data_IF_311895500990
#
_entry.id   IF_311895500990
#
_cell.length_a   1.000
_cell.length_b   1.000
_cell.length_c   1.000
_cell.angle_alpha   90.00
_cell.angle_beta   90.00
_cell.angle_gamma   90.00
#
_symmetry.space_group_name_H-M   'P 1'
#
loop_
_entity.id
_entity.type
_entity.pdbx_description
1 polymer ?
#
# COMPACT_ATOMS: atom_id res chain seq x y z
N UNK A 1 25.84 -58.64 2.52
CA UNK A 1 26.87 -59.20 1.93
C UNK A 1 26.05 -59.87 0.47
N UNK A 2 24.91 -60.16 0.03
CA UNK A 2 24.26 -61.10 -1.10
C UNK A 2 23.65 -59.79 -1.77
N UNK A 3 23.41 -58.71 -1.66
CA UNK A 3 22.75 -57.59 -2.69
C UNK A 3 24.29 -56.60 -2.88
N UNK A 4 25.68 -56.66 -2.52
CA UNK A 4 26.25 -55.80 -2.87
C UNK A 4 26.97 -56.67 -4.06
N UNK A 5 27.30 -57.82 -3.93
CA UNK A 5 27.97 -58.88 -5.08
C UNK A 5 27.02 -58.53 -6.34
N UNK A 6 25.22 -59.16 -6.32
CA UNK A 6 24.54 -58.35 -7.37
C UNK A 6 24.33 -57.26 -7.66
N UNK A 7 24.53 -55.97 -7.09
CA UNK A 7 24.77 -54.32 -7.37
C UNK A 7 26.24 -54.75 -8.40
N UNK A 8 27.33 -55.37 -8.10
CA UNK A 8 28.48 -55.09 -8.76
C UNK A 8 28.48 -55.78 -9.63
N UNK A 9 27.73 -57.23 -9.96
CA UNK A 9 27.84 -57.40 -11.28
C UNK A 9 27.71 -57.29 -12.15
N UNK A 10 26.01 -56.04 -11.93
CA UNK A 10 24.82 -54.88 -12.35
C UNK A 10 25.98 -54.25 -13.57
N UNK A 11 26.87 -53.51 -12.59
CA UNK A 11 27.43 -52.13 -12.82
C UNK A 11 28.91 -53.29 -14.26
N UNK A 12 29.32 -54.09 -13.71
CA UNK A 12 30.20 -54.76 -14.31
C UNK A 12 30.04 -54.56 -15.80
N UNK A 13 28.43 -54.63 -16.36
CA UNK A 13 27.95 -54.60 -17.56
C UNK A 13 27.72 -53.50 -17.91
N UNK A 14 27.70 -52.43 -17.35
CA UNK A 14 27.21 -50.92 -17.86
C UNK A 14 28.72 -50.33 -18.80
N UNK A 15 28.34 -49.78 -19.76
CA UNK A 15 29.46 -48.62 -20.29
C UNK A 15 29.83 -47.30 -19.23
N UNK A 16 31.18 -46.80 -19.94
CA UNK A 16 31.84 -45.96 -18.89
C UNK A 16 31.37 -45.17 -19.00
N UNK A 17 30.79 -44.58 -19.84
CA UNK A 17 29.58 -43.22 -20.32
C UNK A 17 28.76 -43.35 -19.71
N UNK A 18 28.08 -44.23 -19.32
CA UNK A 18 26.79 -44.59 -18.10
C UNK A 18 27.34 -44.50 -16.53
N UNK A 19 28.69 -45.20 -16.35
CA UNK A 19 29.03 -45.03 -14.95
C UNK A 19 29.35 -43.77 -14.55
N UNK A 20 30.36 -43.24 -15.59
CA UNK A 20 30.17 -41.68 -15.36
C UNK A 20 29.34 -40.65 -15.50
N UNK A 21 28.23 -40.90 -16.18
CA UNK A 21 27.29 -40.02 -15.70
C UNK A 21 26.51 -40.09 -14.53
N UNK A 22 26.32 -41.76 -14.12
CA UNK A 22 25.56 -41.89 -12.84
C UNK A 22 26.46 -41.51 -11.45
N UNK A 23 27.66 -41.33 -11.45
CA UNK A 23 28.66 -40.94 -10.41
C UNK A 23 28.81 -39.40 -10.57
N UNK A 24 28.64 -38.54 -11.47
CA UNK A 24 28.27 -37.33 -11.08
C UNK A 24 27.02 -36.50 -11.12
N UNK A 25 25.56 -37.70 -11.09
CA UNK A 25 24.58 -37.24 -10.75
C UNK A 25 24.23 -38.10 -9.63
N UNK A 26 24.90 -38.79 -8.64
CA UNK A 26 24.72 -39.45 -7.83
C UNK A 26 23.47 -39.28 -6.97
N UNK A 27 23.20 -37.48 -6.55
CA UNK A 27 22.49 -36.75 -6.04
C UNK A 27 21.17 -37.30 -6.26
N UNK A 28 20.74 -38.06 -7.50
CA UNK A 28 19.54 -37.90 -7.96
C UNK A 28 19.12 -39.83 -7.84
N UNK A 29 20.31 -40.20 -7.48
CA UNK A 29 19.54 -41.67 -6.79
C UNK A 29 20.04 -42.42 -5.68
N UNK A 30 19.37 -43.15 -4.95
CA UNK A 30 19.89 -44.00 -3.98
C UNK A 30 21.14 -44.27 -3.43
N UNK A 31 22.39 -43.85 -2.81
CA UNK A 31 23.11 -43.77 -2.51
C UNK A 31 24.13 -44.87 -2.83
N UNK A 32 23.42 -46.04 -2.51
CA UNK A 32 24.15 -47.26 -3.05
C UNK A 32 24.19 -47.32 -4.35
N UNK A 33 23.45 -46.86 -5.48
CA UNK A 33 23.83 -46.83 -6.89
C UNK A 33 25.12 -46.02 -7.08
N UNK A 34 25.07 -45.04 -6.42
CA UNK A 34 26.13 -44.05 -7.27
C UNK A 34 27.35 -44.37 -6.52
N UNK A 35 27.50 -44.95 -5.08
CA UNK A 35 28.46 -45.55 -4.87
C UNK A 35 29.11 -46.57 -5.63
N UNK A 36 28.35 -47.50 -6.29
CA UNK A 36 28.49 -48.92 -6.85
C UNK A 36 29.41 -48.32 -8.18
N UNK A 37 28.89 -47.04 -8.83
CA UNK A 37 28.91 -46.99 -10.37
C UNK A 37 30.65 -45.78 -9.87
N UNK A 38 30.69 -45.58 -9.30
CA UNK A 38 32.17 -44.84 -8.46
C UNK A 38 32.87 -46.03 -8.31
N UNK A 39 32.93 -47.44 -7.58
CA UNK A 39 33.55 -48.29 -7.17
C UNK A 39 34.09 -48.92 -8.25
N UNK A 40 33.30 -48.99 -9.86
CA UNK A 40 33.39 -49.93 -10.67
C UNK A 40 34.18 -49.25 -11.64
N UNK A 41 34.20 -47.62 -11.61
CA UNK A 41 35.17 -46.71 -12.32
C UNK A 41 36.61 -46.78 -11.96
N UNK A 42 36.56 -47.02 -10.64
CA UNK A 42 38.04 -47.11 -10.13
C UNK A 42 38.64 -48.26 -10.13
N UNK A 43 37.78 -48.99 -9.98
CA UNK A 43 38.25 -51.08 -10.59
C UNK A 43 38.34 -50.77 -12.39
N UNK A 44 38.49 -49.89 -13.02
CA UNK A 44 38.50 -49.82 -14.31
C UNK A 44 39.46 -49.13 -14.15
N UNK A 45 39.92 -48.43 -13.67
CA UNK A 45 41.06 -47.19 -13.49
C UNK A 45 40.55 -45.76 -14.31
N UNK A 46 39.57 -45.94 -14.40
CA UNK A 46 38.61 -44.71 -14.84
C UNK A 46 38.87 -43.36 -14.09
N UNK A 47 38.65 -43.90 -12.56
CA UNK A 47 38.84 -42.43 -11.52
C UNK A 47 39.60 -42.88 -10.89
N UNK A 48 40.65 -41.70 -10.45
CA UNK A 48 41.61 -42.26 -8.89
C UNK A 48 40.94 -42.87 -7.60
N UNK A 49 41.32 -43.77 -6.60
CA UNK A 49 40.89 -44.33 -5.43
C UNK A 49 40.49 -42.84 -4.84
N UNK A 50 39.28 -42.17 -4.19
CA UNK A 50 39.11 -41.22 -3.41
C UNK A 50 39.69 -41.24 -2.31
N UNK A 51 40.88 -40.24 -1.91
CA UNK A 51 41.34 -39.94 -0.58
C UNK A 51 40.26 -39.90 1.04
N UNK A 52 40.14 -40.52 1.52
CA UNK A 52 39.47 -39.75 2.88
C UNK A 52 39.32 -38.51 2.96
N UNK A 53 38.68 -37.61 2.14
CA UNK A 53 38.23 -35.94 2.35
C UNK A 53 37.56 -36.13 3.95
N UNK A 54 38.80 -35.68 4.75
CA UNK A 54 37.57 -35.08 6.30
C UNK A 54 36.19 -34.53 5.65
N UNK A 55 35.53 -34.79 6.25
CA UNK A 55 34.24 -33.84 6.08
C UNK A 55 34.61 -32.41 6.28
N UNK A 56 34.75 -31.39 5.32
CA UNK A 56 34.97 -29.90 5.63
C UNK A 56 33.87 -29.20 6.20
N UNK A 57 33.59 -29.05 7.36
CA UNK A 57 32.68 -28.77 7.99
C UNK A 57 32.17 -27.23 7.05
N UNK A 58 30.76 -27.44 6.55
CA UNK A 58 30.19 -26.28 5.67
C UNK A 58 31.22 -24.82 5.98
N UNK A 59 31.31 -24.01 5.54
CA UNK A 59 31.85 -22.45 5.65
C UNK A 59 30.98 -22.41 6.92
N UNK A 60 31.39 -21.87 8.15
CA UNK A 60 30.73 -21.23 9.50
C UNK A 60 30.36 -19.79 9.13
N UNK A 61 29.71 -19.64 8.13
CA UNK A 61 29.04 -18.22 7.44
C UNK A 61 29.34 -17.46 9.17
N UNK A 62 30.01 -16.24 9.57
CA UNK A 62 29.65 -15.61 10.54
C UNK A 62 28.16 -15.27 10.77
N UNK A 63 27.75 -16.01 12.11
CA UNK A 63 26.09 -15.23 12.54
C UNK A 63 25.91 -14.35 11.81
N UNK A 64 24.78 -14.44 10.96
CA UNK A 64 24.28 -13.65 10.05
C UNK A 64 24.11 -11.99 11.15
N UNK A 65 24.98 -10.90 11.17
CA UNK A 65 25.24 -10.02 11.92
C UNK A 65 23.17 -9.09 11.82
N UNK A 66 22.78 -9.79 12.86
CA UNK A 66 21.31 -9.35 13.28
C UNK A 66 21.62 -7.88 13.25
N UNK A 67 21.18 -6.94 11.92
CA UNK A 67 21.10 -5.90 11.35
C UNK A 67 19.95 -5.06 12.47
N UNK A 68 19.93 -4.28 13.40
CA UNK A 68 19.10 -3.93 14.21
C UNK A 68 17.65 -3.35 13.34
N UNK A 69 16.33 -3.73 13.65
CA UNK A 69 15.50 -3.21 13.47
C UNK A 69 15.16 -1.69 13.25
N UNK A 70 15.69 -0.99 14.18
CA UNK A 70 15.46 0.32 14.25
C UNK A 70 16.03 1.46 13.07
N UNK A 71 17.74 1.20 12.26
CA UNK A 71 17.55 1.74 10.79
C UNK A 71 16.66 1.84 9.90
N UNK A 72 15.78 0.66 9.89
CA UNK A 72 15.16 0.31 8.89
C UNK A 72 13.64 0.62 9.06
N UNK A 73 13.12 0.33 10.13
CA UNK A 73 12.12 1.14 10.60
C UNK A 73 12.03 2.92 10.28
N UNK A 74 13.30 4.01 11.05
CA UNK A 74 13.64 4.97 10.59
C UNK A 74 13.61 5.86 9.17
N UNK A 75 14.42 4.42 8.35
CA UNK A 75 14.19 4.99 6.92
C UNK A 75 12.54 4.62 6.81
N UNK A 76 12.11 3.83 6.55
CA UNK A 76 10.72 3.68 6.58
C UNK A 76 9.64 4.50 6.86
N UNK A 77 9.84 5.11 8.05
CA UNK A 77 9.11 6.15 8.52
C UNK A 77 9.16 7.43 7.71
N UNK A 78 10.89 7.55 7.84
CA UNK A 78 10.74 8.77 6.75
C UNK A 78 10.91 8.75 5.13
N UNK A 79 10.89 7.85 4.90
CA UNK A 79 10.22 7.31 3.44
C UNK A 79 8.69 7.80 3.82
N UNK A 80 8.01 7.37 4.78
CA UNK A 80 6.95 7.32 4.75
C UNK A 80 5.77 9.10 4.82
N UNK A 81 6.84 9.18 5.64
CA UNK A 81 6.41 11.03 6.01
C UNK A 81 6.92 12.34 5.55
N UNK A 82 8.25 12.23 4.75
CA UNK A 82 8.71 12.87 4.15
C UNK A 82 8.69 13.49 2.51
N UNK A 83 8.81 14.30 2.21
CA UNK A 83 8.58 14.31 0.69
C UNK A 83 9.74 14.01 -0.18
N UNK A 84 9.61 13.02 -0.85
CA UNK A 84 10.60 12.37 -1.45
C UNK A 84 9.96 12.17 -3.05
N UNK A 85 11.20 11.86 -3.95
CA UNK A 85 11.17 11.65 -5.50
C UNK A 85 9.72 10.81 -5.60
N UNK A 86 8.58 10.75 -6.22
CA UNK A 86 7.71 9.95 -6.54
C UNK A 86 6.68 9.78 -5.16
N UNK A 87 7.19 10.87 -4.24
CA UNK A 87 6.18 11.15 -2.94
C UNK A 87 5.97 12.15 -2.61
N UNK A 88 5.52 13.32 -3.06
CA UNK A 88 6.12 14.59 -2.50
C UNK A 88 4.27 15.43 -1.88
N UNK A 89 3.40 14.95 -2.44
CA UNK A 89 2.07 15.80 -2.30
C UNK A 89 1.32 15.03 -0.69
N UNK A 90 1.44 13.95 -0.68
CA UNK A 90 0.73 13.12 0.58
C UNK A 90 2.06 13.62 1.55
N UNK A 91 2.40 13.63 1.74
CA UNK A 91 3.66 13.73 3.37
C UNK A 91 3.08 15.27 3.58
N UNK A 92 2.77 16.34 2.12
CA UNK A 92 2.90 17.87 2.69
C UNK A 92 1.56 18.22 2.69
N UNK A 93 0.50 17.14 2.51
CA UNK A 93 -0.77 16.94 2.60
C UNK A 93 -0.94 16.54 4.34
N UNK A 94 -0.18 15.55 4.90
CA UNK A 94 -0.03 15.11 6.00
C UNK A 94 0.28 16.62 6.87
N UNK A 95 1.32 16.97 6.70
CA UNK A 95 2.00 17.68 7.11
C UNK A 95 1.32 19.33 7.25
N UNK A 96 0.78 19.71 6.69
CA UNK A 96 -0.34 20.62 6.61
C UNK A 96 -1.80 20.53 7.33
N UNK A 97 -2.17 19.41 7.71
CA UNK A 97 -3.38 18.59 8.35
C UNK A 97 -2.88 18.93 9.89
N UNK A 98 -1.30 18.34 10.10
CA UNK A 98 -0.71 18.28 11.38
C UNK A 98 -0.39 19.74 11.84
N UNK A 99 0.34 20.77 11.04
CA UNK A 99 0.21 21.97 11.23
C UNK A 99 -0.99 23.00 11.60
N UNK A 100 -1.92 22.76 11.31
CA UNK A 100 -3.68 23.48 11.09
C UNK A 100 -3.48 22.82 12.60
N UNK A 101 -3.99 21.62 12.58
CA UNK A 101 -4.38 21.18 14.15
C UNK A 101 -3.26 21.59 15.60
N UNK A 102 -2.15 21.48 15.04
CA UNK A 102 -1.20 22.40 15.94
C UNK A 102 -1.22 23.39 16.20
N UNK A 103 -1.76 24.45 15.05
CA UNK A 103 -2.22 25.82 15.17
C UNK A 103 -3.32 25.78 16.43
N UNK A 104 -4.35 25.29 15.78
CA UNK A 104 -5.24 25.22 16.79
C UNK A 104 -5.50 25.21 18.07
N UNK A 105 -4.61 24.06 18.56
CA UNK A 105 -4.28 23.75 19.66
C UNK A 105 -3.62 24.54 20.98
N UNK A 106 -2.76 25.77 19.83
CA UNK A 106 -1.99 26.69 20.52
C UNK A 106 -2.71 27.38 20.68
N UNK A 107 -4.25 27.97 19.54
CA UNK A 107 -4.96 28.97 19.87
C UNK A 107 -6.15 28.41 21.05
N UNK A 108 -5.92 27.42 22.16
CA UNK A 108 -6.75 27.23 23.07
C UNK A 108 -7.46 26.22 22.58
N UNK A 109 -7.69 25.59 21.48
CA UNK A 109 -8.77 24.23 21.01
C UNK A 109 -7.84 23.37 22.01
N UNK A 110 -9.22 22.38 22.73
CA UNK A 110 -9.18 21.57 23.11
C UNK A 110 -8.39 19.94 22.42
N UNK A 111 -7.37 19.61 22.83
CA UNK A 111 -6.90 18.55 21.87
C UNK A 111 -7.79 17.32 21.51
N UNK A 112 -8.95 16.85 22.63
CA UNK A 112 -9.75 15.98 22.58
C UNK A 112 -10.95 15.96 21.81
N UNK A 113 -11.50 17.07 21.96
CA UNK A 113 -12.46 17.57 21.59
C UNK A 113 -12.83 19.03 21.71
N UNK A 114 -12.12 19.46 20.17
CA UNK A 114 -12.57 21.01 20.12
C UNK A 114 -14.25 21.43 20.33
N UNK A 115 -14.04 22.76 20.75
CA UNK A 115 -15.83 23.19 21.14
C UNK A 115 -15.70 23.81 19.41
N UNK A 116 -17.17 23.76 19.24
CA UNK A 116 -18.26 23.82 18.07
C UNK A 116 -17.74 25.24 17.45
N UNK A 117 -17.68 26.33 18.64
CA UNK A 117 -17.12 27.50 18.17
C UNK A 117 -15.60 28.27 17.94
N UNK A 118 -15.20 26.91 18.51
CA UNK A 118 -13.47 26.80 17.41
C UNK A 118 -13.73 26.67 16.32
N UNK A 119 -14.43 25.95 16.15
CA UNK A 119 -14.00 24.94 14.66
C UNK A 119 -14.96 26.11 13.81
N UNK A 120 -15.92 26.88 14.19
CA UNK A 120 -16.43 27.80 13.13
C UNK A 120 -15.87 28.94 12.78
N UNK A 121 -15.16 29.48 14.14
CA UNK A 121 -13.91 30.23 13.94
C UNK A 121 -13.00 30.45 13.18
N UNK A 122 -12.28 28.90 13.00
CA UNK A 122 -10.99 28.89 12.43
C UNK A 122 -11.75 28.18 10.94
N UNK A 123 -13.36 28.06 10.52
CA UNK A 123 -13.48 28.05 9.29
C UNK A 123 -13.94 26.46 8.96
N UNK A 124 -14.27 26.37 9.74
CA UNK A 124 -14.86 24.84 9.22
C UNK A 124 -16.36 25.15 8.74
N UNK A 125 -16.92 24.01 7.98
CA UNK A 125 -17.99 24.41 7.15
C UNK A 125 -19.50 24.13 7.40
N UNK A 126 -19.79 25.37 7.95
CA UNK A 126 -21.11 25.89 9.01
C UNK A 126 -21.93 26.39 7.75
N UNK A 127 -23.26 25.63 7.27
CA UNK A 127 -24.08 26.35 6.19
C UNK A 127 -24.38 27.53 6.05
N UNK A 128 -25.01 28.19 7.34
CA UNK A 128 -25.69 29.65 7.54
C UNK A 128 -24.20 31.08 7.36
N UNK A 129 -22.93 30.18 7.50
CA UNK A 129 -21.73 31.28 7.29
C UNK A 129 -21.04 30.39 5.87
N UNK A 130 -20.91 29.36 5.49
CA UNK A 130 -20.51 28.90 4.42
C UNK A 130 -21.61 29.67 2.93
N UNK A 131 -22.88 29.30 3.20
CA UNK A 131 -23.65 29.96 2.13
C UNK A 131 -24.15 31.55 1.88
N UNK A 132 -23.70 31.91 3.14
CA UNK A 132 -24.03 33.50 3.58
C UNK A 132 -22.35 34.50 3.58
N UNK A 133 -21.78 34.24 2.70
CA UNK A 133 -20.65 34.95 1.99
C UNK A 133 -19.30 34.49 2.94
N UNK A 134 -19.23 33.49 3.06
CA UNK A 134 -17.33 32.69 3.73
C UNK A 134 -17.58 31.14 3.07
N UNK A 135 -17.62 31.38 0.95
CA UNK A 135 -17.46 30.25 0.31
C UNK A 135 -15.88 29.74 0.73
N UNK A 136 -15.30 30.25 1.42
CA UNK A 136 -13.68 29.63 1.49
C UNK A 136 -13.67 27.97 2.82
N UNK A 137 -15.09 28.36 3.41
CA UNK A 137 -15.22 27.21 4.44
C UNK A 137 -15.32 26.01 3.37
N UNK A 138 -15.34 26.12 2.21
CA UNK A 138 -15.38 24.80 1.30
C UNK A 138 -14.10 24.11 1.44
N UNK A 139 -13.45 25.23 1.53
CA UNK A 139 -11.89 24.46 1.23
C UNK A 139 -11.07 24.28 2.75
N UNK A 140 -11.21 25.43 3.24
CA UNK A 140 -10.53 25.10 4.81
C UNK A 140 -10.86 24.29 5.58
N UNK A 141 -12.45 23.92 5.61
CA UNK A 141 -12.66 22.93 6.12
C UNK A 141 -11.92 21.40 6.32
N UNK A 142 -11.49 20.96 4.97
CA UNK A 142 -10.81 20.04 4.73
C UNK A 142 -10.00 20.02 5.36
N UNK A 143 -8.91 20.95 6.42
CA UNK A 143 -7.86 20.67 7.07
C UNK A 143 -7.90 20.98 8.32
N UNK A 144 -9.25 20.93 8.91
CA UNK A 144 -9.42 20.94 10.05
C UNK A 144 -9.96 19.57 10.92
N UNK A 145 -9.76 19.69 11.94
CA UNK A 145 -10.11 17.87 12.88
C UNK A 145 -10.58 18.30 14.01
N UNK A 146 -12.16 17.92 14.40
CA UNK A 146 -12.85 17.64 15.47
C UNK A 146 -11.94 16.88 16.87
N UNK A 147 -10.79 17.10 16.64
CA UNK A 147 -9.78 15.92 17.67
C UNK A 147 -8.43 15.38 17.27
N UNK A 148 -7.83 14.89 18.12
CA UNK A 148 -6.78 14.27 17.58
C UNK A 148 -6.89 12.82 17.31
N UNK A 149 -7.84 12.03 18.03
CA UNK A 149 -8.42 10.87 16.99
C UNK A 149 -8.65 11.22 15.37
N UNK A 150 -9.57 11.84 15.36
CA UNK A 150 -9.93 12.08 13.56
C UNK A 150 -8.58 12.62 13.30
N UNK A 151 -7.91 13.34 13.31
CA UNK A 151 -6.96 13.95 12.36
C UNK A 151 -5.94 12.49 12.10
N UNK A 152 -5.71 11.51 13.35
CA UNK A 152 -4.77 10.65 13.47
C UNK A 152 -5.60 9.34 12.15
N UNK A 153 -6.92 9.43 12.08
CA UNK A 153 -7.40 8.02 11.51
C UNK A 153 -7.55 9.22 9.85
N UNK A 154 -7.66 9.91 9.64
CA UNK A 154 -7.84 10.68 8.61
C UNK A 154 -5.95 10.63 7.99
N UNK A 155 -5.17 10.88 8.60
CA UNK A 155 -3.98 10.95 8.39
C UNK A 155 -3.19 10.07 8.04
N UNK A 156 -3.75 8.64 9.24
CA UNK A 156 -3.53 7.17 8.16
C UNK A 156 -4.04 6.83 6.70
N UNK A 157 -5.80 7.68 6.73
CA UNK A 157 -6.38 6.99 5.18
C UNK A 157 -5.36 7.35 4.47
N UNK A 158 -4.93 8.88 4.50
CA UNK A 158 -4.38 9.87 4.26
C UNK A 158 -3.41 9.19 3.09
N UNK A 159 -2.48 8.65 4.14
CA UNK A 159 -0.97 7.93 3.77
C UNK A 159 -1.00 7.19 2.84
N UNK A 160 -2.01 5.86 3.35
CA UNK A 160 -2.49 5.18 2.50
C UNK A 160 -2.59 4.91 0.42
N UNK A 161 -4.33 6.04 1.07
CA UNK A 161 -4.78 5.93 -0.24
C UNK A 161 -3.58 7.83 -0.64
N UNK A 162 -3.45 7.85 -0.73
CA UNK A 162 -2.49 9.41 -1.15
C UNK A 162 -1.31 8.88 -1.47
N UNK A 163 -0.87 7.77 -1.60
CA UNK A 163 0.88 7.64 -1.57
C UNK A 163 -0.06 6.80 -3.11
N UNK A 164 -0.93 5.65 -3.09
CA UNK A 164 -1.15 5.05 -4.16
C UNK A 164 -2.02 5.60 -5.22
N UNK A 165 -2.63 6.51 -5.40
CA UNK A 165 -3.23 7.44 -5.76
C UNK A 165 -2.15 8.36 -6.47
N UNK A 166 -0.97 9.33 -5.46
CA UNK A 166 0.48 9.80 -6.38
C UNK A 166 1.28 8.68 -6.95
N UNK A 167 1.46 7.60 -6.90
CA UNK A 167 1.94 6.60 -7.61
C UNK A 167 1.40 6.23 -9.09
N UNK A 168 0.02 6.56 -9.27
CA UNK A 168 -1.17 6.53 -10.23
C UNK A 168 -0.78 7.52 -11.25
N UNK A 169 -1.36 8.54 -10.87
CA UNK A 169 -1.69 9.65 -11.56
C UNK A 169 -0.75 11.21 -11.48
N UNK A 170 0.47 10.94 -10.08
CA UNK A 170 1.47 11.87 -10.30
C UNK A 170 0.56 12.94 -9.07
N UNK A 171 2.08 13.43 -8.55
CA UNK A 171 1.90 14.71 -7.33
C UNK A 171 0.83 15.85 -8.04
N UNK A 172 0.96 16.23 -8.85
CA UNK A 172 0.20 17.78 -9.22
C UNK A 172 -1.19 17.16 -9.35
N UNK A 173 -1.66 15.88 -10.35
CA UNK A 173 -2.81 15.57 -10.03
C UNK A 173 -3.55 14.77 -9.09
N UNK A 174 -2.70 14.69 -7.71
CA UNK A 174 -3.48 14.09 -7.04
C UNK A 174 -3.58 15.75 -6.28
N UNK A 175 -2.80 15.99 -6.20
CA UNK A 175 -3.09 17.72 -5.66
C UNK A 175 -5.30 18.24 -6.30
N UNK A 176 -4.77 18.46 -6.92
CA UNK A 176 -5.79 18.97 -8.07
C UNK A 176 -7.14 17.69 -7.46
N UNK A 177 -7.35 16.68 -7.60
CA UNK A 177 -8.24 15.23 -7.20
C UNK A 177 -8.70 15.53 -5.52
N UNK A 178 -7.63 15.51 -5.05
CA UNK A 178 -8.05 15.79 -3.73
C UNK A 178 -8.35 16.98 -3.08
N UNK A 179 -8.55 18.44 -3.73
CA UNK A 179 -8.61 19.65 -3.47
C UNK A 179 -10.24 19.36 -4.01
N UNK A 180 -10.41 19.21 -5.24
CA UNK A 180 -11.60 19.13 -5.81
C UNK A 180 -12.26 18.37 -4.95
N UNK A 181 -12.16 16.85 -4.90
CA UNK A 181 -12.98 16.16 -3.86
C UNK A 181 -13.42 16.69 -2.70
N UNK A 182 -12.62 17.54 -1.72
CA UNK A 182 -12.85 18.16 -0.70
C UNK A 182 -13.77 19.05 -0.58
N UNK A 183 -13.37 19.80 -1.68
CA UNK A 183 -14.75 21.25 -2.10
C UNK A 183 -15.94 20.54 -2.63
N UNK A 184 -16.04 19.09 -3.14
CA UNK A 184 -17.52 18.77 -3.86
C UNK A 184 -18.12 17.79 -3.02
N UNK A 185 -17.36 17.22 -1.70
CA UNK A 185 -17.79 16.67 -0.64
C UNK A 185 -18.48 18.06 0.03
N UNK A 186 -17.85 18.85 0.88
CA UNK A 186 -18.25 20.39 1.72
C UNK A 186 -19.62 21.11 0.80
N UNK A 187 -19.85 20.78 -0.53
CA UNK A 187 -20.35 21.13 -0.99
C UNK A 187 -21.99 19.99 -1.01
N UNK A 188 -21.66 19.28 -1.21
CA UNK A 188 -22.70 18.09 -0.92
C UNK A 188 -23.36 18.26 0.45
N UNK A 189 -22.45 18.55 1.50
CA UNK A 189 -22.61 18.73 2.95
C UNK A 189 -23.63 19.92 3.19
N UNK A 190 -23.18 20.99 2.83
CA UNK A 190 -24.01 21.95 2.81
C UNK A 190 -25.59 21.82 1.93
N UNK A 191 -25.41 21.16 0.69
CA UNK A 191 -26.55 21.57 0.57
C UNK A 191 -27.42 20.19 0.60
N UNK A 192 -26.88 19.35 1.87
CA UNK A 192 -27.93 18.13 2.56
C UNK A 192 -28.22 19.18 3.90
N UNK A 193 -27.05 19.44 4.94
CA UNK A 193 -27.37 19.78 6.10
C UNK A 193 -27.61 21.25 5.86
N UNK A 194 -29.31 22.06 5.61
CA UNK A 194 -29.75 22.96 5.39
C UNK A 194 -29.92 23.85 7.10
N UNK A 195 -30.08 22.94 7.88
CA UNK A 195 -30.51 23.63 9.49
C UNK A 195 -29.11 23.84 10.07
N UNK A 196 -28.04 23.90 9.71
CA UNK A 196 -26.37 24.32 10.23
C UNK A 196 -26.01 22.72 10.74
N UNK A 197 -25.09 22.26 9.46
CA UNK A 197 -24.00 21.31 9.90
C UNK A 197 -22.67 22.03 10.61
N UNK A 198 -21.98 21.29 11.62
CA UNK A 198 -20.39 21.89 12.08
C UNK A 198 -19.90 20.83 11.14
N UNK A 199 -19.26 20.61 10.06
CA UNK A 199 -18.21 20.08 9.10
C UNK A 199 -16.87 20.07 9.03
N UNK A 200 -15.81 19.17 9.61
CA UNK A 200 -14.83 19.31 9.63
C UNK A 200 -14.02 18.22 8.88
N UNK A 201 -12.26 17.47 8.41
CA UNK A 201 -11.62 17.04 8.59
C UNK A 201 -12.00 16.50 6.31
N UNK A 202 -10.46 16.07 6.38
CA UNK A 202 -9.69 15.65 5.24
C UNK A 202 -10.71 14.66 4.57
N UNK A 203 -11.78 14.09 5.05
CA UNK A 203 -12.41 12.78 5.26
C UNK A 203 -13.13 12.64 3.58
N UNK A 204 -14.04 13.89 3.77
CA UNK A 204 -14.69 13.80 1.95
C UNK A 204 -13.29 14.06 0.73
N UNK A 205 -12.32 15.04 0.94
CA UNK A 205 -11.39 14.68 -0.06
C UNK A 205 -10.82 12.83 -0.42
N UNK A 206 -10.77 12.36 1.08
CA UNK A 206 -10.39 10.87 0.73
C UNK A 206 -11.23 10.00 0.54
N UNK A 207 -12.70 10.52 0.77
CA UNK A 207 -13.42 9.92 -0.24
C UNK A 207 -13.37 10.15 -1.55
N UNK A 208 -12.90 11.42 -1.89
CA UNK A 208 -12.68 11.67 -3.32
C UNK A 208 -11.23 10.22 -3.74
N UNK A 209 -10.20 10.23 -3.13
CA UNK A 209 -9.14 9.41 -3.72
C UNK A 209 -9.94 7.70 -3.80
N UNK A 210 -11.12 7.29 -2.92
CA UNK A 210 -11.72 6.27 -3.10
C UNK A 210 -12.43 5.97 -4.48
N UNK A 211 -13.01 7.77 -4.84
CA UNK A 211 -13.80 7.37 -6.00
C UNK A 211 -12.66 7.17 -7.29
N UNK A 212 -11.79 8.18 -7.28
CA UNK A 212 -10.67 7.73 -8.36
C UNK A 212 -9.98 6.56 -8.86
N UNK A 213 -9.87 6.43 -7.19
CA UNK A 213 -9.58 4.91 -7.66
C UNK A 213 -10.59 3.52 -8.10
N UNK A 214 -11.57 4.04 -8.05
CA UNK A 214 -12.22 3.35 -8.52
C UNK A 214 -13.11 3.25 -9.62
N UNK A 215 -12.42 4.38 -10.14
CA UNK A 215 -12.76 5.04 -11.76
C UNK A 215 -11.61 4.31 -12.52
N UNK A 216 -10.33 4.41 -12.06
CA UNK A 216 -8.70 4.08 -12.50
C UNK A 216 -9.22 2.75 -12.74
N UNK A 217 -9.55 1.99 -11.53
CA UNK A 217 -9.78 0.04 -11.64
C UNK A 217 -10.48 -0.15 -12.71
N UNK A 218 -11.91 0.55 -13.12
CA UNK A 218 -12.92 0.14 -13.65
C UNK A 218 -12.14 0.53 -15.03
N UNK A 219 -11.80 1.68 -15.51
CA UNK A 219 -12.03 2.69 -16.70
C UNK A 219 -10.42 2.03 -17.38
N UNK A 220 -9.19 0.97 -16.40
CA UNK A 220 -8.09 0.59 -17.15
C UNK A 220 -7.16 2.19 -17.49
N UNK A 221 -7.76 3.14 -16.89
CA UNK A 221 -6.80 4.19 -17.63
C UNK A 221 -5.45 4.66 -17.27
N UNK A 222 -4.88 3.64 -16.39
CA UNK A 222 -3.61 3.76 -15.63
C UNK A 222 -3.07 2.18 -16.16
N UNK A 223 -2.09 1.87 -16.36
CA UNK A 223 -1.47 0.48 -16.65
C UNK A 223 -1.47 -0.02 -15.21
N UNK A 224 -2.12 -1.29 -14.36
CA UNK A 224 -2.23 -1.96 -13.86
C UNK A 224 -2.67 -3.56 -13.79
N UNK A 225 -1.61 -4.13 -13.29
CA UNK A 225 -2.25 -5.90 -13.64
C UNK A 225 -3.65 -6.03 -12.89
N UNK A 226 -3.80 -7.12 -13.49
CA UNK A 226 -5.30 -7.72 -12.94
C UNK A 226 -5.58 -7.92 -11.32
N UNK A 227 -4.38 -8.26 -10.83
CA UNK A 227 -4.23 -8.12 -9.69
C UNK A 227 -4.19 -6.93 -8.60
N UNK A 228 -3.42 -5.55 -9.61
CA UNK A 228 -3.81 -4.81 -8.87
C UNK A 228 -5.07 -4.10 -8.83
N UNK A 229 -5.50 -4.48 -9.74
CA UNK A 229 -7.34 -3.32 -10.39
C UNK A 229 -7.71 -4.71 -9.16
N UNK A 230 -8.14 -5.92 -8.85
CA UNK A 230 -8.60 -6.35 -7.88
C UNK A 230 -8.66 -5.88 -6.63
N UNK A 231 -7.07 -5.33 -6.25
CA UNK A 231 -7.15 -4.59 -5.10
C UNK A 231 -7.54 -3.98 -4.83
N UNK A 232 -7.28 -3.17 -6.07
CA UNK A 232 -8.31 -1.54 -5.82
C UNK A 232 -9.42 -1.91 -5.23
N UNK A 233 -10.37 -2.57 -6.53
CA UNK A 233 -11.60 -2.87 -6.18
C UNK A 233 -11.57 -3.61 -4.38
N UNK A 234 -11.31 -4.29 -4.36
CA UNK A 234 -11.58 -5.27 -3.17
C UNK A 234 -10.97 -3.86 -2.18
N UNK A 235 -10.08 -2.83 -1.64
CA UNK A 235 -10.05 -1.68 -0.85
C UNK A 235 -11.48 -1.03 -1.06
N UNK A 236 -11.42 -0.27 -1.77
CA UNK A 236 -12.70 0.16 -2.17
C UNK A 236 -14.06 -0.11 -1.01
N UNK A 237 -14.23 -1.56 -1.60
CA UNK A 237 -15.64 -2.64 -1.15
C UNK A 237 -15.62 -2.79 0.44
N UNK A 238 -14.51 -2.65 0.87
CA UNK A 238 -14.42 -3.20 2.39
C UNK A 238 -13.83 -1.99 3.11
N UNK A 239 -13.25 -0.45 2.75
CA UNK A 239 -12.82 0.46 3.70
C UNK A 239 -13.92 1.43 3.21
N UNK A 240 -14.75 1.76 2.65
CA UNK A 240 -16.19 3.01 2.02
C UNK A 240 -16.85 2.46 2.86
N UNK A 241 -17.95 1.14 3.22
CA UNK A 241 -18.55 0.84 3.73
C UNK A 241 -18.46 1.20 5.36
N UNK A 242 -17.17 0.33 5.86
CA UNK A 242 -17.32 0.70 7.34
C UNK A 242 -16.72 1.76 7.52
N UNK A 243 -16.52 2.75 6.80
CA UNK A 243 -16.33 4.17 7.28
C UNK A 243 -17.71 5.10 7.26
N UNK A 244 -18.11 4.81 6.34
CA UNK A 244 -19.61 4.97 6.59
C UNK A 244 -20.47 4.70 7.42
N UNK A 245 -20.23 3.59 7.93
CA UNK A 245 -20.90 3.23 8.93
C UNK A 245 -21.13 3.62 10.56
N UNK A 246 -19.89 4.73 10.57
CA UNK A 246 -19.87 4.97 11.75
C UNK A 246 -20.57 6.71 11.61
N UNK A 247 -21.16 6.94 10.85
CA UNK A 247 -22.35 7.90 10.31
C UNK A 247 -23.16 7.89 10.87
N UNK A 248 -23.58 6.53 10.43
CA UNK A 248 -24.85 6.23 10.17
C UNK A 248 -25.83 5.44 11.71
N UNK A 249 -24.45 5.28 12.90
CA UNK A 249 -24.51 4.53 14.22
C UNK A 249 -24.70 5.86 15.00
N UNK A 250 -24.73 7.22 14.35
CA UNK A 250 -25.17 8.74 15.09
C UNK A 250 -23.89 9.31 15.91
N UNK A 251 -22.60 9.42 15.42
CA UNK A 251 -21.32 9.64 15.56
C UNK A 251 -21.22 10.91 15.19
N UNK A 252 -21.44 11.80 16.00
CA UNK A 252 -21.54 13.42 15.90
C UNK A 252 -20.20 14.12 15.20
N UNK A 253 -19.47 13.16 14.73
CA UNK A 253 -18.17 13.97 14.30
C UNK A 253 -18.28 13.32 12.49
N UNK A 254 -18.83 12.72 12.25
CA UNK A 254 -18.61 12.09 10.80
C UNK A 254 -19.63 12.69 9.81
N UNK A 255 -19.69 13.29 8.92
CA UNK A 255 -20.46 13.96 8.16
C UNK A 255 -20.70 12.65 6.56
N UNK A 256 -21.15 12.09 6.30
CA UNK A 256 -21.43 10.62 5.51
C UNK A 256 -22.01 11.85 4.04
N UNK A 257 -22.43 12.99 4.34
CA UNK A 257 -22.93 13.82 2.99
C UNK A 257 -21.74 13.99 2.60
N UNK A 258 -20.91 14.86 2.91
CA UNK A 258 -19.56 14.96 2.46
C UNK A 258 -18.52 13.93 2.02
N UNK A 259 -18.68 12.79 2.63
CA UNK A 259 -18.19 11.21 1.92
C UNK A 259 -18.82 11.15 0.96
N UNK A 260 -19.86 11.20 0.54
CA UNK A 260 -20.51 10.50 -0.43
C UNK A 260 -20.45 11.31 -1.64
N UNK A 261 -20.27 12.82 -1.49
CA UNK A 261 -19.92 13.49 -2.88
C UNK A 261 -18.73 14.18 -2.96
N UNK A 262 -17.89 13.69 -1.92
CA UNK A 262 -15.93 13.71 -1.98
C UNK A 262 -16.24 12.11 -3.17
N UNK A 263 -16.90 11.19 -2.84
CA UNK A 263 -16.89 9.81 -3.16
C UNK A 263 -17.58 10.23 -5.04
N UNK A 264 -18.12 10.80 -5.28
CA UNK A 264 -18.76 10.75 -6.36
C UNK A 264 -17.80 11.65 -7.12
N UNK A 265 -17.66 13.28 -6.55
CA UNK A 265 -16.36 13.64 -7.07
C UNK A 265 -15.41 13.05 -7.99
N UNK A 266 -14.90 12.74 -6.81
CA UNK A 266 -13.51 11.97 -7.55
C UNK A 266 -13.70 10.84 -8.40
N UNK A 267 -15.18 9.96 -8.69
CA UNK A 267 -15.11 9.02 -9.33
C UNK A 267 -15.48 9.91 -10.67
N UNK A 268 -16.46 10.67 -10.73
CA UNK A 268 -16.57 11.59 -11.79
C UNK A 268 -14.88 12.08 -12.54
N UNK A 269 -14.13 12.80 -11.75
CA UNK A 269 -12.57 13.23 -11.88
C UNK A 269 -11.99 12.07 -12.69
N UNK A 270 -12.12 10.83 -12.35
CA UNK A 270 -11.25 9.73 -12.51
C UNK A 270 -11.85 9.12 -13.93
N UNK A 271 -13.04 9.36 -13.98
CA UNK A 271 -14.15 8.85 -15.41
C UNK A 271 -13.25 10.21 -16.20
N UNK A 272 -13.51 11.47 -16.04
CA UNK A 272 -12.80 12.30 -16.94
C UNK A 272 -11.38 12.33 -17.18
N UNK A 273 -10.51 11.84 -16.27
CA UNK A 273 -9.17 11.74 -16.68
C UNK A 273 -8.96 10.37 -17.61
N UNK A 274 -9.76 9.70 -17.70
CA UNK A 274 -9.85 8.17 -18.46
C UNK A 274 -10.59 8.45 -20.32
N UNK A 275 -11.39 9.45 -20.34
CA UNK A 275 -11.39 9.84 -21.58
C UNK A 275 -10.42 10.93 -22.08
N UNK A 276 -9.32 11.96 -21.41
CA UNK A 276 -8.66 12.43 -22.17
C UNK A 276 -7.33 11.80 -22.03
N UNK A 277 -7.02 10.91 -21.40
CA UNK A 277 -5.59 10.03 -21.74
C UNK A 277 -5.97 8.82 -22.80
N UNK A 278 -5.33 8.75 -23.57
CA UNK A 278 -4.94 7.89 -24.74
C UNK A 278 -4.72 6.30 -23.87
N UNK A 279 -6.03 5.01 -24.59
CA UNK A 279 -5.54 3.92 -23.75
C UNK A 279 -4.36 3.34 -24.34
N UNK A 280 -3.83 3.05 -23.05
CA UNK A 280 -2.40 1.97 -23.24
C UNK A 280 -2.91 0.74 -23.76
N UNK A 281 -2.24 0.55 -24.88
CA UNK A 281 -2.29 -1.10 -25.45
C UNK A 281 -2.08 -2.16 -24.22
N UNK A 282 -2.65 -2.89 -24.17
CA UNK A 282 -2.64 -4.17 -23.41
C UNK A 282 -1.27 -4.97 -23.65
N UNK A 283 -0.29 -4.90 -22.27
CA UNK A 283 0.52 -5.79 -22.48
C UNK A 283 0.10 -7.36 -22.55
N UNK A 284 0.25 -8.41 -23.82
CA UNK A 284 -0.50 -9.28 -23.78
C UNK A 284 0.76 -9.79 -22.68
#
# INVERSE_FOLDING_TARGET
MAADSKLAALFAEKPDAELLYMAQNARRYPPALGEAAVRELQRRGLVPPTEPTEPVAPPTSPPAEEQPWYPLAADTLRRLLWPSAGNVITPLLLLLNALVFGLMVAGGANVFQPQAAILIAWGSNFSPLTLHGQPWRLLTSCFLHGGLAHLLLNSLALLFLGRITESLVGPGRLLLFYLLSGVGGSLTSVWWHTRGINSVGASGAIFGLYGLLLALAVTGAVPQSRQQRYGLLWLVLLLVPSQLEAGLLGSTTTDNAAHLGGLLTGSLLGLAYALFKPRARPVE
#
